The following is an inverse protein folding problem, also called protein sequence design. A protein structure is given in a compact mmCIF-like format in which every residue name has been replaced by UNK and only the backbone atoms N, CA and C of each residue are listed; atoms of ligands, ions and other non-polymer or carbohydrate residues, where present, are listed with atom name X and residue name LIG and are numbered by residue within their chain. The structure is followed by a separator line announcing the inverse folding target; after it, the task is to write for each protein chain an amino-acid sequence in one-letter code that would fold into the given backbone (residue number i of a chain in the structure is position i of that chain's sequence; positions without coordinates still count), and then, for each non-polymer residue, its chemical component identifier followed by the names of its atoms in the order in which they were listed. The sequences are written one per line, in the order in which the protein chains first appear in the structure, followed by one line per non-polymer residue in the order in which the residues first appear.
data_IF_805122247375
#
_entry.id   IF_805122247375
#
_cell.length_a   1.000
_cell.length_b   1.000
_cell.length_c   1.000
_cell.angle_alpha   90.00
_cell.angle_beta   90.00
_cell.angle_gamma   90.00
#
_symmetry.space_group_name_H-M   'P 1'
#
loop_
_entity.id
_entity.type
_entity.pdbx_description
1 polymer ?
#
# COMPACT_ATOMS: atom_id res chain seq x y z
N UNK A 1 6.92 12.08 36.68
CA UNK A 1 5.77 11.78 35.58
C UNK A 1 6.27 10.71 35.09
N UNK A 2 5.38 9.72 34.76
CA UNK A 2 5.68 8.72 33.58
C UNK A 2 5.19 9.30 31.97
N UNK A 3 5.85 8.64 31.23
CA UNK A 3 5.07 9.30 29.90
C UNK A 3 4.34 8.74 29.46
N UNK A 4 2.97 8.87 28.81
CA UNK A 4 1.84 8.31 28.67
C UNK A 4 2.33 6.90 27.76
N UNK A 5 1.97 5.64 28.02
CA UNK A 5 2.19 4.95 27.56
C UNK A 5 1.88 4.60 25.97
N UNK A 6 2.43 4.64 24.85
CA UNK A 6 1.89 4.22 23.22
C UNK A 6 1.29 3.44 23.25
N UNK A 7 0.53 2.87 23.25
CA UNK A 7 0.23 1.49 22.58
C UNK A 7 -0.24 1.14 21.59
N UNK A 8 0.01 1.92 20.84
CA UNK A 8 0.51 1.66 19.59
C UNK A 8 1.10 1.33 18.90
N UNK A 9 2.95 0.90 19.88
CA UNK A 9 3.68 -0.05 19.36
C UNK A 9 4.46 -1.19 20.53
N UNK A 10 3.20 -1.51 21.05
CA UNK A 10 3.28 -2.84 21.87
C UNK A 10 3.97 -3.90 20.89
N UNK A 11 4.32 -4.67 21.44
CA UNK A 11 4.92 -5.86 21.00
C UNK A 11 3.87 -6.71 20.44
N UNK A 12 4.09 -7.79 19.47
CA UNK A 12 3.06 -8.84 18.84
C UNK A 12 2.60 -9.41 19.86
N UNK A 13 1.26 -10.04 19.87
CA UNK A 13 1.38 -11.57 20.94
C UNK A 13 2.27 -12.31 20.11
N UNK A 14 2.57 -13.14 20.75
CA UNK A 14 3.30 -14.78 20.34
C UNK A 14 2.14 -15.67 18.85
N UNK A 15 0.77 -15.06 19.59
CA UNK A 15 -0.35 -15.95 18.80
C UNK A 15 -1.33 -14.86 17.93
N UNK A 16 -0.20 -13.63 17.46
CA UNK A 16 -0.85 -12.84 16.08
C UNK A 16 -0.25 -13.62 14.96
N UNK A 17 -1.49 -13.34 14.09
CA UNK A 17 -1.10 -14.16 12.65
C UNK A 17 -0.35 -13.39 12.04
N UNK A 18 0.29 -14.21 11.08
CA UNK A 18 1.82 -14.01 10.73
C UNK A 18 1.21 -12.45 9.20
N UNK A 19 -0.04 -12.61 8.80
CA UNK A 19 -0.13 -11.43 7.97
C UNK A 19 -0.48 -9.82 8.91
N UNK A 20 -0.54 -10.26 10.10
CA UNK A 20 0.15 -8.73 10.92
C UNK A 20 1.03 -8.21 10.85
N UNK A 21 2.59 -9.04 10.14
CA UNK A 21 3.28 -8.32 10.58
C UNK A 21 3.76 -8.07 8.62
N UNK A 22 3.24 -8.64 7.79
CA UNK A 22 3.26 -8.23 6.53
C UNK A 22 2.23 -6.95 6.31
N UNK A 23 1.08 -6.38 7.10
CA UNK A 23 1.05 -5.21 7.64
C UNK A 23 1.42 -3.97 8.09
N UNK A 24 2.38 -4.22 8.87
CA UNK A 24 3.61 -3.51 9.48
C UNK A 24 4.39 -2.47 8.16
N UNK A 25 4.80 -4.00 7.16
CA UNK A 25 5.94 -3.41 5.87
C UNK A 25 4.93 -2.49 5.36
N UNK A 26 3.90 -3.05 4.73
CA UNK A 26 2.86 -2.44 3.33
C UNK A 26 2.26 -0.98 4.29
N UNK A 27 2.39 -0.83 5.19
CA UNK A 27 1.57 0.68 5.77
C UNK A 27 3.16 1.75 6.09
N UNK A 28 4.24 1.24 5.92
CA UNK A 28 5.56 1.65 5.88
C UNK A 28 5.59 2.08 3.97
N UNK A 29 4.82 1.39 3.17
CA UNK A 29 5.33 2.19 1.91
C UNK A 29 4.21 3.37 1.14
N UNK A 30 4.64 4.12 0.42
CA UNK A 30 3.97 5.29 -0.37
C UNK A 30 3.11 4.90 -1.28
N UNK A 31 2.37 5.73 -1.36
CA UNK A 31 1.01 5.44 -2.42
C UNK A 31 1.23 5.02 -3.30
N UNK A 32 2.29 5.57 -4.29
CA UNK A 32 2.85 4.61 -5.67
C UNK A 32 2.96 3.24 -5.18
N UNK A 33 3.97 2.77 -4.14
CA UNK A 33 4.22 1.51 -4.07
C UNK A 33 3.15 0.87 -3.52
N UNK A 34 2.11 0.93 -3.00
CA UNK A 34 0.64 0.41 -2.73
C UNK A 34 0.38 0.04 -3.72
N UNK A 35 0.13 0.95 -4.70
CA UNK A 35 -0.60 0.77 -6.08
C UNK A 35 0.11 -0.01 -7.03
N UNK A 36 1.31 0.01 -6.95
CA UNK A 36 2.26 -0.72 -7.61
C UNK A 36 2.11 -2.54 -7.11
N UNK A 37 2.03 -2.34 -5.85
CA UNK A 37 1.70 -4.10 -5.35
C UNK A 37 0.23 -4.51 -5.34
N UNK A 38 -0.58 -3.22 -5.46
CA UNK A 38 -2.12 -4.05 -6.20
C UNK A 38 -2.15 -4.33 -7.14
N UNK A 39 -1.65 -4.24 -8.33
CA UNK A 39 -1.04 -4.20 -9.78
C UNK A 39 -0.43 -5.80 -9.91
N UNK A 40 0.76 -6.06 -8.59
CA UNK A 40 1.38 -7.13 -8.99
C UNK A 40 0.79 -8.31 -8.19
N UNK A 41 -0.08 -7.96 -7.08
CA UNK A 41 -0.76 -8.70 -6.59
C UNK A 41 -1.80 -9.73 -7.07
N UNK A 42 -1.84 -9.75 -8.28
CA UNK A 42 -3.08 -10.49 -9.23
C UNK A 42 -2.62 -11.95 -9.38
N UNK A 43 -0.48 -11.83 -9.73
CA UNK A 43 0.24 -12.83 -9.83
C UNK A 43 0.59 -13.66 -8.95
N UNK A 44 1.27 -12.93 -7.77
CA UNK A 44 2.04 -13.08 -6.74
C UNK A 44 0.58 -13.37 -5.29
N UNK A 45 1.31 -14.59 -4.77
CA UNK A 45 0.13 -14.40 -3.57
C UNK A 45 0.78 -13.99 -1.64
N UNK A 46 2.15 -14.01 -2.00
CA UNK A 46 2.80 -13.77 -0.76
C UNK A 46 2.81 -12.07 -0.67
N UNK A 47 2.30 -11.40 0.18
CA UNK A 47 2.38 -9.94 0.68
C UNK A 47 3.43 -9.33 0.43
N UNK A 48 4.58 -10.18 1.49
CA UNK A 48 6.10 -9.75 1.64
C UNK A 48 6.63 -9.77 0.03
N UNK A 49 6.91 -10.74 -0.29
CA UNK A 49 7.40 -10.79 -1.73
C UNK A 49 6.61 -9.89 -2.84
N UNK A 50 5.65 -9.43 -2.55
CA UNK A 50 5.11 -8.64 -3.77
C UNK A 50 5.60 -7.08 -3.48
N UNK A 51 5.61 -6.86 -1.98
CA UNK A 51 6.93 -5.50 -1.28
C UNK A 51 7.91 -5.32 -1.75
N UNK A 52 8.36 -6.45 -1.77
CA UNK A 52 10.05 -7.00 -2.32
C UNK A 52 10.14 -6.71 -3.88
N UNK A 53 9.61 -7.08 -4.51
CA UNK A 53 9.04 -6.96 -6.04
C UNK A 53 9.07 -5.41 -6.17
N UNK A 54 7.91 -4.62 -5.44
CA UNK A 54 7.93 -3.62 -6.16
C UNK A 54 9.01 -2.80 -5.59
N UNK A 55 9.87 -3.03 -4.33
CA UNK A 55 10.94 -2.39 -4.15
C UNK A 55 12.40 -2.82 -5.67
N UNK A 56 12.70 -3.39 -5.84
CA UNK A 56 13.52 -4.15 -6.96
C UNK A 56 12.82 -3.47 -8.28
N UNK A 57 11.92 -3.54 -8.55
CA UNK A 57 10.90 -2.95 -10.01
C UNK A 57 11.42 -1.41 -9.78
N UNK A 58 11.56 -0.81 -8.64
CA UNK A 58 12.11 0.73 -8.29
C UNK A 58 13.14 0.79 -8.70
N UNK A 59 14.05 -0.19 -8.78
CA UNK A 59 15.43 0.20 -8.85
C UNK A 59 15.78 -0.68 -9.88
N UNK A 60 15.20 -0.37 -10.70
CA UNK A 60 15.56 -1.60 -12.40
C UNK A 60 16.03 -2.90 -11.91
N UNK A 61 15.82 -3.65 -11.09
CA UNK A 61 16.81 -4.49 -10.34
C UNK A 61 15.61 -5.94 -11.15
N UNK A 62 14.32 -5.73 -11.48
CA UNK A 62 13.56 -6.82 -12.06
C UNK A 62 13.44 -5.93 -13.76
N UNK A 63 13.22 -6.77 -14.31
CA UNK A 63 12.14 -6.65 -15.75
C UNK A 63 10.92 -6.11 -15.51
N UNK A 64 10.59 -5.59 -14.97
CA UNK A 64 9.21 -4.93 -14.58
C UNK A 64 9.07 -3.56 -14.59
N UNK A 65 8.19 -2.98 -15.48
CA UNK A 65 7.84 -1.56 -14.96
C UNK A 65 6.93 -1.17 -14.52
N UNK A 66 7.65 -0.50 -13.07
CA UNK A 66 6.73 0.22 -12.25
C UNK A 66 5.84 0.78 -12.25
N UNK A 67 5.54 1.43 -13.92
CA UNK A 67 4.53 2.52 -13.87
C UNK A 67 3.62 1.66 -14.84
N UNK A 68 3.89 0.61 -14.95
CA UNK A 68 2.91 -0.18 -15.41
C UNK A 68 2.14 -1.37 -14.31
N UNK A 69 2.79 -1.29 -13.23
CA UNK A 69 2.09 -2.18 -12.33
C UNK A 69 1.32 -0.68 -11.59
N UNK A 70 1.71 -0.10 -11.16
CA UNK A 70 0.99 1.72 -10.71
C UNK A 70 0.00 1.93 -11.29
N UNK A 71 -0.13 1.70 -12.84
CA UNK A 71 -1.49 1.58 -13.79
C UNK A 71 -2.33 0.70 -13.68
N UNK A 72 -2.04 -0.46 -13.80
CA UNK A 72 -3.07 -1.77 -13.48
C UNK A 72 -2.88 -1.58 -11.62
N UNK A 73 -2.48 -0.79 -10.54
CA UNK A 73 -3.17 -0.45 -9.71
C UNK A 73 -4.43 0.22 -9.21
N UNK A 74 -4.22 1.26 -10.19
CA UNK A 74 -4.45 2.55 -10.35
C UNK A 74 -5.90 1.50 -10.46
N UNK A 75 -6.27 1.10 -12.15
CA UNK A 75 -7.46 0.62 -12.27
C UNK A 75 -8.17 -0.07 -11.44
N UNK A 76 -7.39 -1.10 -10.45
CA UNK A 76 -8.21 -2.19 -9.93
C UNK A 76 -8.50 -1.15 -8.30
N UNK A 77 -7.73 -0.56 -7.73
CA UNK A 77 -8.05 0.31 -6.70
C UNK A 77 -9.65 1.11 -7.09
N UNK A 78 -9.89 1.99 -8.14
CA UNK A 78 -10.61 2.21 -8.74
C UNK A 78 -12.19 1.44 -8.72
N UNK A 79 -11.56 0.26 -9.17
CA UNK A 79 -12.94 -0.42 -8.91
C UNK A 79 -12.99 -1.30 -8.18
N UNK A 80 -12.31 -1.36 -7.06
CA UNK A 80 -12.56 -2.14 -5.81
C UNK A 80 -13.07 -1.07 -4.90
N UNK A 81 -12.16 -0.39 -4.79
CA UNK A 81 -12.65 1.20 -3.32
C UNK A 81 -14.61 1.49 -3.54
N UNK A 82 -14.97 1.48 -4.36
CA UNK A 82 -16.68 1.89 -3.87
C UNK A 82 -17.52 0.19 -2.98
N UNK A 83 -16.64 -0.96 -3.69
CA UNK A 83 -17.39 -2.15 -2.91
C UNK A 83 -16.82 -2.55 -1.52
N UNK A 84 -15.54 -2.06 -1.08
CA UNK A 84 -15.27 -1.65 0.22
C UNK A 84 -15.66 -0.76 1.13
N UNK A 85 -16.01 0.43 0.33
CA UNK A 85 -16.66 1.26 0.99
C UNK A 85 -18.11 0.94 1.39
N UNK A 86 -19.05 0.48 0.16
CA UNK A 86 -20.08 -0.10 0.48
C UNK A 86 -20.35 -1.52 1.45
N UNK A 87 -19.42 -1.60 2.16
CA UNK A 87 -18.99 -2.97 2.76
C UNK A 87 -19.63 -2.81 4.41
N UNK A 88 -19.53 -3.67 5.34
CA UNK A 88 -20.16 -3.33 6.53
C UNK A 88 -19.61 -2.26 7.45
N UNK A 89 -19.95 -1.60 8.02
CA UNK A 89 -19.20 -0.42 8.73
C UNK A 89 -18.24 -1.24 9.89
N UNK A 90 -17.11 -0.26 9.85
CA UNK A 90 -15.67 -0.69 10.66
C UNK A 90 -16.04 0.12 12.28
N UNK A 91 -16.01 -0.44 13.24
CA UNK A 91 -16.11 -0.43 14.57
C UNK A 91 -14.50 0.66 14.70
N UNK A 92 -14.63 1.67 15.30
CA UNK A 92 -13.27 2.63 15.85
C UNK A 92 -12.18 1.88 16.90
N UNK A 93 -11.28 1.21 15.62
CA UNK A 93 -10.18 0.48 16.87
C UNK A 93 -9.13 1.61 17.43
N UNK A 94 -9.00 1.06 18.80
CA UNK A 94 -8.00 2.02 19.11
C UNK A 94 -6.32 1.47 19.20
N UNK A 95 -5.88 0.12 18.38
CA UNK A 95 -4.94 0.00 17.64
C UNK A 95 -4.86 -0.15 16.39
N UNK A 96 -3.41 -0.05 15.31
CA UNK A 96 -3.32 -0.19 14.30
C UNK A 96 -3.39 -1.77 14.07
N UNK A 97 -2.92 -2.32 14.42
CA UNK A 97 -3.07 -3.88 13.94
C UNK A 97 -4.75 -4.70 14.39
N UNK A 98 -5.67 -3.56 15.26
CA UNK A 98 -7.27 -4.11 15.35
C UNK A 98 -7.38 -3.11 13.57
N UNK A 99 -7.31 -2.66 13.76
CA UNK A 99 -7.98 -1.61 12.33
C UNK A 99 -7.41 -2.70 10.99
N UNK A 100 -5.86 -3.31 11.21
CA UNK A 100 -5.27 -4.22 10.15
C UNK A 100 -6.36 -5.32 9.93
N UNK A 101 -6.72 -6.03 10.89
CA UNK A 101 -7.61 -6.87 11.18
C UNK A 101 -9.13 -7.01 10.72
N UNK A 102 -9.36 -5.70 10.71
CA UNK A 102 -10.88 -5.06 10.40
C UNK A 102 -10.79 -4.95 9.03
N UNK A 103 -9.88 -4.29 8.66
CA UNK A 103 -9.84 -3.57 7.27
C UNK A 103 -9.78 -5.03 6.37
N UNK A 104 -8.70 -6.03 6.67
CA UNK A 104 -8.44 -7.35 5.91
C UNK A 104 -9.76 -8.36 5.93
N UNK A 105 -10.73 -8.14 6.63
CA UNK A 105 -12.11 -8.76 7.02
C UNK A 105 -12.44 -8.41 5.96
N UNK A 106 -13.03 -6.79 5.79
CA UNK A 106 -13.92 -6.06 5.32
C UNK A 106 -13.00 -6.29 3.77
N UNK A 107 -11.80 -6.18 3.35
CA UNK A 107 -12.21 -6.66 1.78
C UNK A 107 -11.97 -7.62 1.32
N UNK A 108 -11.54 -9.00 2.24
CA UNK A 108 -12.42 -10.05 1.73
C UNK A 108 -13.67 -10.74 1.82
N UNK A 109 -14.75 -9.49 2.83
CA UNK A 109 -15.94 -10.14 2.98
C UNK A 109 -16.99 -9.30 1.64
N UNK A 110 -15.99 -8.30 1.06
CA UNK A 110 -16.41 -7.09 -0.17
C UNK A 110 -16.38 -7.99 -1.07
N UNK A 111 -14.99 -8.12 -1.50
CA UNK A 111 -14.14 -8.91 -2.79
C UNK A 111 -14.02 -10.33 -2.47
N UNK A 112 -14.66 -11.32 -3.56
CA UNK A 112 -14.48 -12.38 -3.90
C UNK A 112 -13.17 -12.77 -4.29
N UNK A 113 -12.72 -14.49 -4.08
CA UNK A 113 -11.74 -14.45 -5.37
C UNK A 113 -10.28 -14.00 -4.86
N UNK A 114 -9.99 -13.24 -3.76
CA UNK A 114 -9.23 -12.54 -4.12
C UNK A 114 -7.89 -13.34 -3.13
N UNK A 115 -6.64 -13.20 -3.85
CA UNK A 115 -5.28 -14.11 -3.01
C UNK A 115 -5.13 -13.23 -1.73
N UNK A 116 -4.21 -13.69 -0.97
CA UNK A 116 -3.83 -12.93 0.20
C UNK A 116 -2.94 -12.15 -0.05
N UNK A 117 -2.28 -11.77 -0.80
CA UNK A 117 -1.31 -10.62 -1.26
C UNK A 117 -2.70 -9.45 -1.91
N UNK A 118 -3.60 -9.87 -2.39
CA UNK A 118 -3.97 -8.87 -3.18
C UNK A 118 -5.03 -8.65 -1.76
N UNK A 119 -5.81 -9.29 -0.92
CA UNK A 119 -6.04 -8.65 0.76
C UNK A 119 -5.10 -7.59 1.12
N UNK A 120 -4.54 -8.03 1.51
CA UNK A 120 -3.25 -7.31 2.20
C UNK A 120 -2.85 -5.61 1.56
N UNK A 121 -2.66 -6.28 0.24
CA UNK A 121 -2.31 -4.23 -0.60
C UNK A 121 -3.78 -3.77 -0.98
N UNK A 122 -4.39 -4.52 -1.00
CA UNK A 122 -6.03 -3.41 -0.81
C UNK A 122 -6.53 -3.11 0.62
N UNK A 123 -5.73 -3.74 1.55
CA UNK A 123 -6.26 -3.38 2.73
C UNK A 123 -5.36 -2.34 3.31
N UNK A 124 -4.04 -1.90 3.01
CA UNK A 124 -3.07 -1.31 2.67
C UNK A 124 -3.41 0.23 2.88
N UNK A 125 -3.74 0.16 0.72
CA UNK A 125 -4.56 0.71 0.76
C UNK A 125 -5.65 1.89 0.86
N UNK A 126 -6.72 0.73 1.59
CA UNK A 126 -7.59 1.59 2.30
C UNK A 126 -7.64 2.24 3.08
N UNK A 127 -6.55 1.75 4.60
CA UNK A 127 -5.87 2.20 5.49
C UNK A 127 -5.50 3.63 5.08
N UNK A 128 -4.71 3.56 4.14
CA UNK A 128 -4.13 5.00 3.59
C UNK A 128 -4.64 5.90 2.65
N UNK A 129 -6.41 5.46 2.25
CA UNK A 129 -7.01 5.84 1.11
C UNK A 129 -7.51 7.21 0.38
N UNK A 130 -6.79 8.43 1.25
CA UNK A 130 -6.78 9.78 1.32
C UNK A 130 -5.43 9.81 0.33
N UNK A 131 -4.49 9.33 0.87
CA UNK A 131 -3.17 9.50 -0.22
C UNK A 131 -3.10 9.04 -1.37
N UNK A 132 -3.72 7.65 -1.22
CA UNK A 132 -3.79 7.08 -2.65
C UNK A 132 -4.90 7.28 -3.65
N UNK A 133 -5.88 7.75 -3.04
CA UNK A 133 -7.08 8.53 -3.77
C UNK A 133 -6.16 9.90 -4.32
N UNK A 134 -5.69 10.30 -3.49
CA UNK A 134 -5.15 11.70 -4.24
C UNK A 134 -4.01 11.37 -5.25
N UNK A 135 -3.35 10.55 -4.97
CA UNK A 135 -2.10 9.53 -6.30
C UNK A 135 -2.78 9.57 -7.02
N UNK A 136 -3.77 8.62 -7.10
CA UNK A 136 -4.53 8.10 -7.96
C UNK A 136 -5.50 9.12 -9.26
N UNK A 137 -5.55 10.49 -8.76
CA UNK A 137 -6.27 10.96 -8.94
C UNK A 137 -5.34 12.50 -10.14
N UNK A 138 -3.89 12.52 -9.48
CA UNK A 138 -3.00 13.30 -9.80
C UNK A 138 -2.26 12.89 -10.38
N UNK A 139 -1.77 11.66 -10.33
CA UNK A 139 -0.36 10.84 -10.56
C UNK A 139 0.40 11.34 -9.66
N UNK A 140 2.05 10.66 -10.27
CA UNK A 140 3.02 11.26 -9.71
C UNK A 140 3.10 12.95 -9.80
N UNK A 141 2.78 13.37 -8.60
CA UNK A 141 3.46 14.83 -8.90
C UNK A 141 4.93 15.12 -9.59
N UNK A 142 4.95 15.92 -10.18
CA UNK A 142 6.11 15.88 -10.95
C UNK A 142 7.61 16.35 -9.38
N UNK A 143 8.35 15.20 -9.20
CA UNK A 143 9.68 15.42 -8.49
C UNK A 143 10.29 16.94 -9.32
N UNK A 144 10.29 17.79 -7.99
CA UNK A 144 10.61 19.04 -8.20
C UNK A 144 12.18 18.51 -7.99
N UNK A 145 12.79 18.22 -8.76
CA UNK A 145 13.92 17.86 -8.90
C UNK A 145 14.64 16.86 -9.67
N UNK A 146 13.90 16.68 -11.12
CA UNK A 146 14.92 15.81 -12.02
C UNK A 146 16.19 16.81 -12.67
N UNK A 147 16.82 16.06 -12.78
CA UNK A 147 18.40 16.26 -12.51
C UNK A 147 18.46 17.16 -14.29
N UNK A 148 17.57 16.60 -15.06
CA UNK A 148 17.62 18.07 -15.99
C UNK A 148 18.21 19.22 -16.19
N UNK A 149 17.31 20.18 -14.86
CA UNK A 149 17.72 21.25 -14.64
C UNK A 149 18.97 21.45 -14.26
N UNK A 150 19.82 20.96 -13.81
CA UNK A 150 20.93 21.08 -13.21
C UNK A 150 21.94 20.93 -14.47
N UNK A 151 21.84 20.32 -15.48
CA UNK A 151 22.98 19.67 -16.87
C UNK A 151 22.51 21.55 -17.74
N UNK A 152 21.30 22.08 -17.27
CA UNK A 152 20.59 23.29 -17.76
C UNK A 152 21.25 24.54 -17.51
N UNK A 153 21.55 24.73 -16.64
CA UNK A 153 22.54 25.76 -16.08
C UNK A 153 23.56 25.48 -16.17
N UNK A 154 24.59 24.61 -15.87
CA UNK A 154 26.08 24.25 -16.37
C UNK A 154 26.36 24.75 -17.61
N UNK A 155 25.84 24.36 -18.78
CA UNK A 155 26.51 24.75 -19.64
C UNK A 155 25.52 26.58 -20.56
N UNK A 156 25.38 26.88 -19.78
CA UNK A 156 24.47 28.62 -20.26
C UNK A 156 25.66 29.62 -19.93
N UNK A 157 26.73 29.42 -19.54
CA UNK A 157 27.82 30.36 -19.35
C UNK A 157 29.04 30.27 -20.58
#
# INVERSE_FOLDING_TARGET
MSEPYDSRFTLPSIDDAPSTEAGVILMGLDAERLLAGVGLARIADEPALVALAVDQARHDALDLGTDALVTAGIARWRAVRPLIEAGPEMTTAGSLRKEWEQTTARVTATVTGLGPASVACLAACWLRREDVDQFAEHGRAPEKGSTRDVLSQVFAD
#
